data_IF_713906307767
#
_entry.id   IF_713906307767
#
_cell.length_a   1.000
_cell.length_b   1.000
_cell.length_c   1.000
_cell.angle_alpha   90.00
_cell.angle_beta   90.00
_cell.angle_gamma   90.00
#
_symmetry.space_group_name_H-M   'P 1'
#
loop_
_entity.id
_entity.type
_entity.pdbx_description
1 polymer ?
#
# COMPACT_ATOMS: atom_id res chain seq x y z
N UNK A 1 -1.26 23.95 10.56
CA UNK A 1 0.31 23.18 10.06
C UNK A 1 0.99 24.40 10.81
N UNK A 2 2.20 24.28 11.42
CA UNK A 2 3.29 25.63 11.43
C UNK A 2 3.76 25.63 9.74
N UNK A 3 3.85 26.80 9.19
CA UNK A 3 4.54 26.71 7.88
C UNK A 3 6.07 26.43 7.74
N UNK A 4 5.88 25.52 6.58
CA UNK A 4 7.18 25.65 5.68
C UNK A 4 8.49 24.61 5.75
N UNK A 5 8.71 24.60 7.12
CA UNK A 5 9.49 24.31 7.54
C UNK A 5 10.53 22.89 7.61
N UNK A 6 9.74 22.03 7.73
CA UNK A 6 10.36 20.67 7.32
C UNK A 6 10.57 20.33 6.01
N UNK A 7 9.89 20.76 5.23
CA UNK A 7 10.63 20.11 3.61
C UNK A 7 11.74 21.33 3.24
N UNK A 8 11.70 22.30 3.63
CA UNK A 8 13.35 23.06 3.94
C UNK A 8 14.36 22.33 3.84
N UNK A 9 14.05 22.04 5.47
CA UNK A 9 15.11 20.88 5.84
C UNK A 9 15.37 19.92 5.61
N UNK A 10 14.29 19.30 4.46
CA UNK A 10 15.00 17.65 3.77
C UNK A 10 15.40 18.31 2.39
N UNK A 11 15.82 19.46 1.79
CA UNK A 11 16.04 19.45 0.53
C UNK A 11 17.73 19.61 0.29
N UNK A 12 18.26 19.30 1.32
CA UNK A 12 19.40 19.60 1.40
C UNK A 12 20.13 18.05 1.58
N UNK A 13 21.00 17.90 1.01
CA UNK A 13 21.26 16.20 0.58
C UNK A 13 22.24 15.69 1.83
N UNK A 14 22.97 17.13 2.48
CA UNK A 14 23.74 16.55 3.91
C UNK A 14 22.88 15.96 4.97
N UNK A 15 21.08 16.99 5.26
CA UNK A 15 20.49 16.28 6.24
C UNK A 15 19.47 15.51 5.40
N UNK A 16 19.73 15.06 4.37
CA UNK A 16 19.11 13.57 3.97
C UNK A 16 19.96 12.66 4.22
N UNK A 17 21.02 12.58 4.19
CA UNK A 17 22.22 12.11 4.88
C UNK A 17 22.45 11.28 5.82
N UNK A 18 22.24 12.06 6.98
CA UNK A 18 22.45 12.12 8.19
C UNK A 18 20.72 11.53 8.41
N UNK A 19 19.70 11.34 7.69
CA UNK A 19 18.80 11.03 7.93
C UNK A 19 18.93 9.02 8.19
N UNK A 20 19.64 8.91 6.81
CA UNK A 20 19.93 7.84 6.19
C UNK A 20 20.78 6.78 7.06
N UNK A 21 22.30 7.84 7.36
CA UNK A 21 22.60 7.22 8.43
C UNK A 21 22.42 6.70 9.80
N UNK A 22 21.36 7.55 10.24
CA UNK A 22 20.15 6.92 11.75
C UNK A 22 19.30 6.01 11.30
N UNK A 23 18.79 6.55 10.12
CA UNK A 23 17.94 4.73 9.70
C UNK A 23 18.71 3.78 10.23
N UNK A 24 19.93 3.82 9.24
CA UNK A 24 21.13 2.83 9.22
C UNK A 24 21.52 2.13 10.30
N UNK A 25 21.50 3.14 11.58
CA UNK A 25 22.13 2.49 13.23
C UNK A 25 21.22 2.01 13.72
N UNK A 26 19.69 2.23 13.28
CA UNK A 26 18.74 1.79 14.05
C UNK A 26 18.38 0.26 13.32
N UNK A 27 19.22 -0.36 12.08
CA UNK A 27 18.54 -1.39 11.69
C UNK A 27 19.43 -2.21 12.24
N UNK A 28 21.09 -1.70 12.37
CA UNK A 28 22.42 -1.99 12.87
C UNK A 28 21.81 -2.48 14.45
N UNK A 29 21.33 -1.57 15.30
CA UNK A 29 21.02 -1.80 17.04
C UNK A 29 19.58 -1.42 17.09
N UNK A 30 18.59 -2.23 17.10
CA UNK A 30 17.47 -1.75 17.33
C UNK A 30 16.73 -1.27 18.36
N UNK A 31 17.70 -1.69 19.58
CA UNK A 31 17.20 -1.45 20.86
C UNK A 31 17.81 -0.24 21.27
N UNK A 32 19.10 0.08 21.45
CA UNK A 32 19.27 1.65 21.28
C UNK A 32 20.50 2.54 19.61
N UNK A 33 19.45 2.83 19.12
CA UNK A 33 20.14 3.14 18.15
C UNK A 33 20.78 4.64 17.98
N UNK A 34 21.07 5.08 19.18
CA UNK A 34 21.86 6.19 19.42
C UNK A 34 23.08 6.26 18.97
N UNK A 35 23.90 7.46 18.00
CA UNK A 35 24.88 7.58 17.47
C UNK A 35 25.26 8.53 18.18
N UNK A 36 26.48 8.93 18.51
CA UNK A 36 27.77 9.94 18.89
C UNK A 36 27.81 10.54 17.61
N UNK A 37 27.79 11.63 18.24
CA UNK A 37 28.25 12.66 16.96
C UNK A 37 29.30 12.51 16.22
N UNK A 38 30.53 12.43 16.81
CA UNK A 38 31.71 11.83 15.97
C UNK A 38 31.27 10.73 15.39
N UNK A 39 31.20 9.55 15.92
CA UNK A 39 30.33 8.23 14.44
C UNK A 39 29.57 8.69 13.11
N UNK A 40 28.30 9.71 13.87
CA UNK A 40 27.45 10.04 12.62
C UNK A 40 28.26 11.28 11.50
N UNK A 41 28.92 11.60 12.33
CA UNK A 41 29.95 12.90 11.00
C UNK A 41 30.29 11.91 10.21
N UNK A 42 31.59 11.08 10.76
CA UNK A 42 32.00 10.17 9.90
C UNK A 42 31.58 9.15 9.21
N UNK A 43 30.33 8.94 9.21
CA UNK A 43 29.43 8.01 8.74
C UNK A 43 28.95 8.92 7.62
N UNK A 44 28.51 10.21 7.86
CA UNK A 44 28.14 11.09 6.82
C UNK A 44 29.22 11.67 5.62
N UNK A 45 30.11 11.55 6.34
CA UNK A 45 31.89 11.51 5.49
C UNK A 45 31.72 13.17 5.28
N UNK A 46 31.37 14.18 6.35
CA UNK A 46 31.74 15.94 6.66
C UNK A 46 32.83 15.85 7.38
N UNK A 47 33.83 16.49 6.51
CA UNK A 47 34.51 16.99 7.52
C UNK A 47 35.17 17.91 8.63
N UNK A 48 34.54 18.57 8.06
CA UNK A 48 34.11 20.27 8.85
C UNK A 48 33.04 19.95 10.05
N UNK A 49 33.50 20.16 11.16
CA UNK A 49 32.72 19.17 12.54
C UNK A 49 31.44 20.91 12.13
N UNK A 50 31.99 22.41 12.08
CA UNK A 50 31.00 23.08 12.82
C UNK A 50 29.94 23.33 11.45
N UNK A 51 30.36 22.78 10.27
CA UNK A 51 29.03 22.40 9.21
C UNK A 51 28.35 21.38 9.54
N UNK A 52 28.98 20.46 10.45
CA UNK A 52 27.57 19.02 10.40
C UNK A 52 27.06 18.98 11.55
N UNK A 53 27.81 20.49 12.36
CA UNK A 53 27.33 20.52 13.61
C UNK A 53 25.41 21.23 13.09
N UNK A 54 26.28 22.67 12.11
CA UNK A 54 24.74 23.26 11.98
C UNK A 54 23.79 22.20 11.48
N UNK A 55 23.84 21.49 10.54
CA UNK A 55 22.90 20.45 10.10
C UNK A 55 22.30 19.86 11.19
N UNK A 56 23.00 18.94 12.14
CA UNK A 56 22.48 18.45 12.78
C UNK A 56 21.28 18.91 13.91
N UNK A 57 21.76 20.49 14.15
CA UNK A 57 21.49 21.18 15.13
C UNK A 57 20.23 21.81 14.50
N UNK A 58 19.96 22.00 13.11
CA UNK A 58 18.97 22.09 12.71
C UNK A 58 18.08 21.03 12.57
N UNK A 59 18.27 19.67 12.39
CA UNK A 59 17.74 18.41 12.83
C UNK A 59 16.91 18.26 14.00
N UNK A 60 17.18 18.94 15.04
CA UNK A 60 17.41 18.12 16.36
C UNK A 60 16.06 19.28 16.81
N UNK A 61 15.27 17.96 17.68
CA UNK A 61 14.24 18.82 18.02
C UNK A 61 12.75 18.45 17.08
N UNK A 62 13.08 18.10 16.19
CA UNK A 62 12.04 17.93 14.84
C UNK A 62 12.32 16.49 14.35
N UNK A 63 13.29 16.22 13.38
CA UNK A 63 13.42 14.80 13.02
C UNK A 63 14.77 14.18 13.58
N UNK A 64 15.57 14.52 14.61
CA UNK A 64 16.29 14.08 15.24
C UNK A 64 16.21 14.42 16.78
N UNK A 65 16.42 13.45 17.42
CA UNK A 65 16.51 13.21 19.12
C UNK A 65 18.02 13.39 19.59
N UNK A 66 18.27 14.16 20.25
CA UNK A 66 19.46 14.23 21.34
C UNK A 66 18.91 13.96 22.06
N UNK A 67 20.36 12.62 22.74
CA UNK A 67 20.30 12.04 24.09
C UNK A 67 21.41 11.72 24.52
N UNK A 68 21.63 10.81 25.58
CA UNK A 68 22.98 10.89 26.17
C UNK A 68 24.05 10.33 25.34
N UNK A 69 23.47 9.28 24.94
CA UNK A 69 24.37 8.69 24.33
C UNK A 69 24.60 9.03 22.38
N UNK A 70 23.75 10.53 21.96
CA UNK A 70 24.31 10.82 20.41
C UNK A 70 23.00 10.85 20.13
N UNK A 71 22.65 11.06 18.74
CA UNK A 71 21.34 11.47 18.18
C UNK A 71 21.13 10.07 17.33
N UNK A 72 19.59 10.28 17.76
CA UNK A 72 18.54 9.44 16.57
C UNK A 72 17.12 9.81 16.29
N UNK A 73 16.51 8.77 15.03
CA UNK A 73 16.12 9.31 14.48
C UNK A 73 14.31 9.86 15.58
N UNK A 74 13.30 10.51 15.56
CA UNK A 74 12.37 10.83 16.32
C UNK A 74 11.30 9.93 15.10
N UNK A 75 9.93 10.04 15.57
CA UNK A 75 9.15 9.68 15.35
C UNK A 75 8.65 10.55 13.49
N UNK A 76 8.70 11.64 13.63
CA UNK A 76 8.78 12.20 12.56
C UNK A 76 10.05 11.81 11.60
N UNK A 77 11.14 11.94 12.09
CA UNK A 77 12.44 11.74 11.50
C UNK A 77 12.47 10.30 10.82
N UNK A 78 11.62 9.30 11.33
CA UNK A 78 11.43 7.96 10.81
C UNK A 78 10.94 7.96 9.84
N UNK A 79 9.73 8.78 9.83
CA UNK A 79 8.36 8.46 8.39
C UNK A 79 9.68 9.20 7.86
N UNK A 80 10.12 10.61 7.47
CA UNK A 80 10.97 11.18 6.66
C UNK A 80 11.92 10.04 5.86
N UNK A 81 12.70 9.58 7.05
CA UNK A 81 13.76 8.80 6.38
C UNK A 81 13.37 7.53 5.71
N UNK A 82 12.02 6.75 6.29
CA UNK A 82 11.58 5.89 5.18
C UNK A 82 10.85 6.37 3.49
N UNK A 83 10.93 7.46 3.98
CA UNK A 83 10.33 8.30 2.43
C UNK A 83 11.79 8.30 1.45
N UNK A 84 12.58 8.90 2.10
CA UNK A 84 13.87 9.25 1.28
C UNK A 84 14.58 7.60 0.68
N UNK A 85 14.14 6.48 2.13
CA UNK A 85 14.78 5.35 1.91
C UNK A 85 14.32 4.76 0.25
N UNK A 86 12.94 5.00 0.56
CA UNK A 86 11.75 4.21 -0.64
C UNK A 86 12.14 5.15 -2.05
N UNK A 87 13.11 5.88 -1.80
CA UNK A 87 13.38 6.50 -3.18
C UNK A 87 11.87 7.39 -3.80
N UNK A 88 11.12 7.57 -2.94
CA UNK A 88 9.89 8.39 -2.58
C UNK A 88 9.68 9.60 -3.97
N UNK A 89 11.03 10.39 -4.00
CA UNK A 89 10.39 11.95 -4.17
C UNK A 89 11.61 11.55 -5.79
N UNK A 90 12.35 10.63 -6.55
CA UNK A 90 13.13 10.69 -7.59
C UNK A 90 11.80 10.25 -8.55
N UNK A 91 12.41 10.43 -9.99
CA UNK A 91 11.71 10.08 -11.02
C UNK A 91 11.38 8.54 -11.37
N UNK A 92 10.40 7.43 -10.92
CA UNK A 92 10.64 6.46 -11.33
C UNK A 92 11.18 5.77 -12.98
N UNK A 93 11.87 4.69 -12.32
CA UNK A 93 12.07 4.01 -13.78
C UNK A 93 10.85 3.55 -14.26
N UNK A 94 11.37 3.00 -15.61
CA UNK A 94 9.85 2.30 -16.60
C UNK A 94 11.02 0.68 -16.63
N UNK A 95 9.94 -0.03 -16.13
CA UNK A 95 9.95 -1.80 -16.69
C UNK A 95 8.91 -2.16 -16.69
N UNK A 96 9.56 -3.14 -17.78
CA UNK A 96 8.23 -3.93 -18.73
C UNK A 96 7.78 -3.73 -19.94
N UNK A 97 6.56 -3.89 -20.13
CA UNK A 97 5.98 -5.03 -19.80
C UNK A 97 6.98 -6.86 -19.88
N UNK A 98 6.29 -7.43 -18.86
CA UNK A 98 7.15 -8.61 -18.62
C UNK A 98 5.79 -9.88 -18.40
N UNK A 99 6.05 -10.95 -19.08
CA UNK A 99 5.07 -12.01 -18.27
C UNK A 99 5.52 -12.20 -16.93
N UNK A 100 4.29 -12.62 -16.30
CA UNK A 100 4.38 -12.73 -14.87
C UNK A 100 3.63 -14.60 -14.88
N UNK A 101 4.19 -15.38 -13.74
CA UNK A 101 3.79 -16.17 -13.54
C UNK A 101 2.50 -16.78 -13.44
N UNK A 102 1.43 -15.79 -12.98
CA UNK A 102 0.31 -16.19 -12.72
C UNK A 102 -0.48 -15.69 -13.63
N UNK A 103 -1.75 -16.41 -13.86
CA UNK A 103 -3.14 -16.08 -14.61
C UNK A 103 -3.68 -15.33 -14.06
N UNK A 104 -4.12 -14.52 -15.36
CA UNK A 104 -5.82 -13.67 -15.16
C UNK A 104 -7.18 -14.68 -14.06
N UNK A 105 -7.32 -14.30 -12.77
CA UNK A 105 -8.63 -15.09 -12.02
C UNK A 105 -9.80 -14.91 -13.02
N UNK A 106 -9.86 -13.70 -13.81
CA UNK A 106 -11.16 -13.61 -14.75
C UNK A 106 -10.96 -14.67 -15.63
N UNK A 107 -10.17 -14.55 -16.76
CA UNK A 107 -10.26 -14.94 -18.12
C UNK A 107 -8.92 -16.23 -18.70
N UNK A 108 -8.26 -16.40 -17.37
CA UNK A 108 -7.19 -17.62 -17.62
C UNK A 108 -5.89 -17.03 -18.18
N UNK A 109 -6.25 -15.89 -19.07
CA UNK A 109 -5.05 -15.39 -19.49
C UNK A 109 -3.80 -14.92 -18.69
N UNK A 110 -2.44 -14.92 -19.44
CA UNK A 110 -1.44 -14.60 -19.05
C UNK A 110 -1.35 -13.44 -17.93
N UNK A 111 -0.89 -12.84 -16.81
CA UNK A 111 -0.85 -11.66 -16.54
C UNK A 111 0.39 -11.11 -16.90
N UNK A 112 0.35 -9.91 -17.29
CA UNK A 112 1.77 -9.16 -17.69
C UNK A 112 1.89 -7.94 -16.27
N UNK A 113 3.47 -7.90 -15.94
CA UNK A 113 3.57 -6.70 -14.99
C UNK A 113 4.34 -5.47 -15.76
N UNK A 114 3.55 -4.31 -15.19
CA UNK A 114 4.64 -3.33 -15.92
C UNK A 114 4.73 -2.27 -14.87
N UNK A 115 5.73 -1.74 -14.85
CA UNK A 115 5.99 -0.31 -13.36
C UNK A 115 6.46 0.91 -14.43
N UNK A 116 5.41 1.96 -14.61
CA UNK A 116 5.75 3.00 -15.52
C UNK A 116 5.61 4.16 -14.21
N UNK A 117 5.69 5.18 -14.51
CA UNK A 117 4.65 6.76 -13.85
C UNK A 117 5.19 6.61 -12.38
N UNK A 118 5.43 5.56 -11.62
CA UNK A 118 5.78 4.86 -10.04
C UNK A 118 4.73 3.96 -9.80
N UNK A 119 4.05 3.56 -10.80
CA UNK A 119 2.34 2.75 -10.86
C UNK A 119 3.25 1.16 -11.08
N UNK A 120 2.58 0.45 -10.66
CA UNK A 120 3.35 -1.32 -10.67
C UNK A 120 1.67 -1.82 -11.35
N UNK A 121 1.97 -1.99 -12.18
CA UNK A 121 0.43 -2.41 -13.00
C UNK A 121 0.42 -4.40 -13.07
N UNK A 122 -0.45 -5.37 -12.78
CA UNK A 122 -0.79 -6.22 -13.26
C UNK A 122 -1.91 -6.47 -14.18
N UNK A 123 -1.76 -7.47 -14.87
CA UNK A 123 -3.07 -7.02 -15.92
C UNK A 123 -2.97 -8.25 -16.89
N UNK A 124 -4.00 -8.40 -17.41
CA UNK A 124 -4.22 -9.33 -18.66
C UNK A 124 -4.29 -8.63 -19.95
N UNK A 125 -4.12 -8.92 -21.02
CA UNK A 125 -4.72 -8.58 -22.28
C UNK A 125 -6.00 -7.85 -22.23
N UNK A 126 -6.79 -8.46 -21.46
CA UNK A 126 -8.45 -7.89 -21.68
C UNK A 126 -8.52 -6.49 -20.39
N UNK A 127 -7.74 -5.99 -20.22
CA UNK A 127 -7.42 -4.98 -18.83
C UNK A 127 -8.11 -5.37 -17.49
N UNK A 128 -7.89 -6.74 -17.11
CA UNK A 128 -8.38 -7.15 -15.87
C UNK A 128 -7.26 -7.17 -15.19
N UNK A 129 -7.14 -6.10 -13.95
CA UNK A 129 -5.63 -6.29 -13.34
C UNK A 129 -6.09 -5.43 -12.54
N UNK A 130 -5.12 -5.14 -11.62
CA UNK A 130 -4.90 -3.85 -10.89
C UNK A 130 -3.50 -2.91 -10.47
N UNK A 131 -3.44 -1.95 -10.02
CA UNK A 131 -2.87 -0.55 -10.37
C UNK A 131 -2.49 -0.13 -9.03
N UNK A 132 -1.28 0.03 -8.33
CA UNK A 132 -0.77 0.81 -7.72
C UNK A 132 -0.10 1.64 -7.37
N UNK A 133 0.29 3.06 -6.75
CA UNK A 133 1.31 3.24 -6.63
C UNK A 133 2.69 2.70 -5.62
N UNK A 134 3.85 2.59 -6.34
CA UNK A 134 5.04 2.01 -5.28
C UNK A 134 6.38 2.33 -5.41
N UNK A 135 6.99 2.90 -4.50
CA UNK A 135 8.37 3.31 -4.39
C UNK A 135 9.08 2.93 -5.68
N UNK A 136 10.12 3.25 -6.18
CA UNK A 136 11.12 3.00 -6.90
C UNK A 136 11.79 2.31 -5.99
N UNK A 137 12.06 2.28 -5.07
CA UNK A 137 12.99 1.43 -3.95
C UNK A 137 13.11 0.36 -4.30
N UNK A 138 11.27 -0.52 -4.13
CA UNK A 138 10.89 -1.41 -4.27
C UNK A 138 11.59 -2.48 -5.66
N UNK A 139 12.26 -2.00 -6.73
CA UNK A 139 12.35 -2.23 -7.94
C UNK A 139 14.12 -2.49 -7.68
N UNK A 140 14.73 -2.31 -6.54
CA UNK A 140 15.89 -2.51 -6.47
C UNK A 140 16.11 -3.51 -6.22
N UNK A 141 16.65 -4.23 -7.05
CA UNK A 141 17.65 -5.79 -7.04
C UNK A 141 16.15 -6.56 -6.81
N UNK A 142 15.02 -6.22 -7.60
CA UNK A 142 14.49 -7.32 -7.55
C UNK A 142 13.41 -7.19 -8.99
N UNK A 143 13.15 -8.19 -9.45
CA UNK A 143 12.35 -7.75 -10.43
C UNK A 143 10.99 -8.14 -10.63
N UNK A 144 10.07 -7.25 -11.67
CA UNK A 144 8.63 -7.00 -11.79
C UNK A 144 7.65 -8.32 -11.00
N UNK A 145 7.98 -10.17 -10.95
CA UNK A 145 7.35 -10.33 -10.56
C UNK A 145 7.50 -10.92 -8.75
N UNK A 146 8.85 -10.42 -8.20
CA UNK A 146 9.33 -10.53 -6.87
C UNK A 146 8.08 -8.61 -6.33
N UNK A 147 8.30 -7.43 -7.37
CA UNK A 147 7.90 -6.92 -6.60
C UNK A 147 6.25 -6.74 -6.61
N UNK A 148 5.53 -7.57 -7.23
CA UNK A 148 3.81 -7.79 -6.74
C UNK A 148 3.87 -8.34 -6.03
N UNK A 149 4.77 -9.17 -5.05
CA UNK A 149 4.58 -9.13 -3.24
C UNK A 149 4.37 -8.15 -2.60
N UNK A 150 4.90 -7.26 -3.22
CA UNK A 150 4.82 -5.88 -2.52
C UNK A 150 3.61 -5.12 -2.54
N UNK A 151 3.32 -5.35 -4.08
CA UNK A 151 2.12 -4.60 -4.30
C UNK A 151 0.51 -5.26 -3.26
N UNK A 152 0.75 -6.67 -4.02
CA UNK A 152 -0.64 -7.05 -3.15
C UNK A 152 -0.39 -6.80 -1.27
N UNK A 153 1.02 -7.43 -0.94
CA UNK A 153 0.97 -6.76 0.67
C UNK A 153 0.18 -5.16 1.04
N UNK A 154 0.45 -3.96 0.09
CA UNK A 154 0.25 -2.84 0.21
C UNK A 154 -0.98 -2.93 -0.30
N UNK A 155 -2.16 -3.63 -1.13
CA UNK A 155 -3.32 -3.51 -1.15
C UNK A 155 -4.27 -3.90 -0.43
N UNK A 156 -3.22 -4.50 0.74
CA UNK A 156 -4.09 -5.54 1.56
C UNK A 156 -4.04 -4.58 2.83
N UNK A 157 -2.81 -3.99 2.88
CA UNK A 157 -2.58 -3.25 4.06
C UNK A 157 -3.69 -1.87 4.10
N UNK A 158 -3.68 -1.28 2.99
CA UNK A 158 -4.59 -0.07 2.56
C UNK A 158 -5.76 -0.56 2.62
N UNK A 159 -6.51 -1.56 2.02
CA UNK A 159 -7.72 -1.96 2.40
C UNK A 159 -7.91 -2.49 3.79
N UNK A 160 -7.24 -2.93 4.58
CA UNK A 160 -7.58 -3.30 6.19
C UNK A 160 -7.81 -1.45 6.94
N UNK A 161 -6.58 -0.57 6.45
CA UNK A 161 -7.31 0.35 7.03
C UNK A 161 -8.54 1.20 6.65
N UNK A 162 -8.96 1.05 5.14
CA UNK A 162 -9.87 1.88 4.47
C UNK A 162 -11.36 0.92 4.92
N UNK A 163 -11.03 -0.20 5.63
CA UNK A 163 -12.29 -1.07 5.80
C UNK A 163 -12.72 -0.55 7.77
N UNK A 164 -11.88 0.17 8.01
CA UNK A 164 -11.66 0.78 9.77
C UNK A 164 -12.02 2.37 9.19
N UNK A 165 -12.81 2.70 8.55
CA UNK A 165 -12.96 4.26 7.88
C UNK A 165 -11.68 5.41 8.31
N UNK A 166 -10.32 4.48 8.20
CA UNK A 166 -8.87 5.12 8.06
C UNK A 166 -8.57 5.30 6.57
N UNK A 167 -7.92 6.09 6.39
CA UNK A 167 -7.19 6.93 5.23
C UNK A 167 -5.79 6.11 5.31
N UNK A 168 -5.43 5.08 4.07
CA UNK A 168 -3.78 4.42 4.59
C UNK A 168 -2.76 5.38 4.39
N UNK A 169 -2.90 6.74 3.92
CA UNK A 169 -1.98 7.70 3.48
C UNK A 169 -1.85 8.69 4.75
N UNK A 170 -2.59 9.21 5.71
CA UNK A 170 -2.67 10.29 6.58
C UNK A 170 -3.82 10.17 8.06
N UNK A 171 -3.90 8.83 7.54
CA UNK A 171 -5.09 7.97 8.88
C UNK A 171 -6.43 9.07 8.73
N UNK A 172 -6.42 10.03 8.10
CA UNK A 172 -7.68 11.03 8.25
C UNK A 172 -8.72 10.13 8.43
N UNK A 173 -10.09 10.44 8.36
CA UNK A 173 -11.56 9.70 8.15
C UNK A 173 -11.50 9.82 6.45
N UNK A 174 -12.28 8.55 6.45
CA UNK A 174 -13.06 8.99 5.07
C UNK A 174 -14.01 8.50 4.61
N UNK A 175 -14.87 8.85 3.59
CA UNK A 175 -16.12 9.00 3.45
C UNK A 175 -16.38 7.92 2.44
N UNK A 176 -17.55 7.36 2.37
CA UNK A 176 -17.76 6.28 1.40
C UNK A 176 -18.76 6.69 0.12
N UNK A 177 -18.61 6.37 -0.90
CA UNK A 177 -19.44 6.43 -2.08
C UNK A 177 -19.44 5.32 -2.78
N UNK A 178 -21.08 4.97 -3.08
CA UNK A 178 -21.21 4.26 -3.83
C UNK A 178 -21.57 4.64 -5.72
N UNK A 179 -20.22 4.37 -6.67
CA UNK A 179 -20.36 4.75 -8.38
C UNK A 179 -20.82 3.53 -8.84
N UNK A 180 -22.09 3.56 -9.69
CA UNK A 180 -22.29 2.77 -10.54
C UNK A 180 -22.00 3.50 -12.17
N UNK A 181 -22.10 4.89 -12.06
CA UNK A 181 -21.87 5.64 -13.15
C UNK A 181 -20.22 5.41 -13.93
N UNK A 182 -19.77 4.29 -14.21
CA UNK A 182 -18.46 3.88 -14.97
C UNK A 182 -18.46 4.03 -16.34
N UNK A 183 -17.27 4.57 -16.85
CA UNK A 183 -16.87 4.23 -18.07
C UNK A 183 -17.83 2.17 -19.12
N UNK A 184 -18.48 2.39 -20.10
CA UNK A 184 -18.93 1.42 -20.65
C UNK A 184 -17.66 0.04 -20.63
N UNK A 185 -16.75 0.81 -20.91
CA UNK A 185 -15.74 0.14 -20.81
C UNK A 185 -15.32 -1.19 -19.28
N UNK A 186 -15.72 -0.07 -18.72
CA UNK A 186 -15.31 -0.66 -17.33
C UNK A 186 -15.39 -2.14 -16.79
N UNK A 187 -14.56 -3.00 -16.11
CA UNK A 187 -15.18 -4.73 -16.28
C UNK A 187 -15.66 -5.05 -15.40
N UNK A 188 -16.40 -3.99 -14.45
CA UNK A 188 -17.25 -4.02 -13.05
C UNK A 188 -18.24 -3.24 -13.35
N UNK A 189 -19.54 -3.54 -12.38
CA UNK A 189 -20.76 -2.99 -12.61
C UNK A 189 -20.81 -1.67 -11.59
N UNK A 190 -20.17 -1.73 -10.77
CA UNK A 190 -19.96 -0.81 -9.43
C UNK A 190 -18.90 -1.09 -9.10
N UNK A 191 -18.47 0.07 -8.02
CA UNK A 191 -17.52 0.37 -7.09
C UNK A 191 -17.78 1.13 -5.58
N UNK A 192 -16.83 0.44 -4.91
CA UNK A 192 -17.21 1.30 -4.02
C UNK A 192 -15.92 2.25 -3.52
N UNK A 193 -15.93 3.23 -3.04
CA UNK A 193 -14.67 4.73 -3.51
C UNK A 193 -14.74 5.01 -2.18
N UNK A 194 -13.69 4.90 -1.20
CA UNK A 194 -13.23 5.62 0.13
C UNK A 194 -12.50 7.31 -0.18
N UNK A 195 -13.32 8.26 -0.05
CA UNK A 195 -12.83 9.43 -0.35
C UNK A 195 -12.25 10.13 1.20
N UNK A 196 -10.91 10.39 1.61
CA UNK A 196 -9.88 10.63 2.29
C UNK A 196 -10.77 12.77 3.05
N UNK A 197 -10.89 12.94 3.88
CA UNK A 197 -11.81 13.81 4.28
C UNK A 197 -10.50 15.03 4.87
N UNK A 198 -9.26 14.39 4.80
CA UNK A 198 -8.08 15.45 4.93
C UNK A 198 -7.03 15.57 4.11
N UNK A 199 -6.55 14.43 3.12
CA UNK A 199 -5.56 15.04 1.80
C UNK A 199 -6.20 14.48 0.52
N UNK A 200 -7.89 14.22 0.83
CA UNK A 200 -8.58 13.27 -0.55
C UNK A 200 -8.12 12.82 -1.51
N UNK A 201 -6.88 11.63 -0.93
CA UNK A 201 -6.85 10.53 -1.66
C UNK A 201 -7.94 9.57 -1.88
N UNK A 202 -8.13 8.56 -2.71
CA UNK A 202 -9.61 7.83 -3.07
C UNK A 202 -8.54 7.00 -3.33
N UNK A 203 -9.45 5.80 -2.65
CA UNK A 203 -9.23 3.86 -3.23
C UNK A 203 -11.26 3.65 -3.85
N UNK A 204 -10.37 3.32 -4.90
CA UNK A 204 -11.87 2.37 -5.40
C UNK A 204 -11.41 1.41 -5.19
N UNK A 205 -12.26 -0.09 -4.50
CA UNK A 205 -12.37 -0.78 -4.21
C UNK A 205 -13.79 -1.81 -4.94
N UNK A 206 -13.11 -3.12 -5.33
CA UNK A 206 -14.08 -3.95 -5.84
C UNK A 206 -14.65 -4.41 -4.74
N UNK A 207 -16.28 -4.69 -5.14
CA UNK A 207 -17.22 -5.82 -3.82
C UNK A 207 -15.98 -6.66 -2.98
N UNK A 208 -15.80 -7.74 -4.03
CA UNK A 208 -15.19 -8.97 -3.45
C UNK A 208 -14.23 -8.59 -2.68
N UNK A 209 -13.44 -7.28 -2.50
CA UNK A 209 -12.32 -7.08 -1.54
C UNK A 209 -13.22 -6.80 0.16
N UNK A 210 -14.47 -7.07 0.28
CA UNK A 210 -14.74 -6.85 1.24
C UNK A 210 -15.53 -8.51 2.27
N UNK A 211 -15.59 -9.64 0.65
CA UNK A 211 -15.30 -10.69 1.61
C UNK A 211 -14.93 -12.10 1.32
N UNK A 212 -13.64 -11.74 0.75
CA UNK A 212 -12.43 -12.88 0.75
C UNK A 212 -11.56 -13.17 1.45
N UNK A 213 -11.98 -12.27 2.82
CA UNK A 213 -11.30 -12.73 3.85
C UNK A 213 -12.47 -12.96 5.17
N UNK A 214 -13.80 -12.85 4.73
CA UNK A 214 -14.58 -13.99 5.79
C UNK A 214 -14.10 -15.08 5.67
N UNK A 215 -14.67 -15.22 7.21
CA UNK A 215 -14.27 -16.80 7.31
C UNK A 215 -15.12 -18.10 6.75
N UNK A 216 -16.54 -17.79 5.84
CA UNK A 216 -16.95 -19.08 5.29
C UNK A 216 -15.85 -18.82 4.31
N UNK A 217 -15.23 -17.80 3.28
CA UNK A 217 -14.40 -17.83 2.15
C UNK A 217 -13.27 -18.54 2.48
N UNK A 218 -12.64 -18.11 3.26
CA UNK A 218 -11.41 -18.48 4.10
C UNK A 218 -11.65 -19.80 4.40
N UNK A 219 -12.47 -20.56 5.10
CA UNK A 219 -12.91 -21.77 5.38
C UNK A 219 -12.75 -22.95 4.15
N UNK A 220 -13.60 -22.33 3.04
CA UNK A 220 -14.17 -23.32 1.80
C UNK A 220 -12.38 -23.00 1.17
N UNK A 221 -12.01 -22.09 1.33
CA UNK A 221 -10.28 -22.07 0.36
C UNK A 221 -9.32 -23.32 1.52
N UNK A 222 -9.49 -23.18 2.63
CA UNK A 222 -8.86 -24.14 3.36
C UNK A 222 -8.99 -25.78 3.09
N UNK A 223 -10.72 -25.70 2.92
CA UNK A 223 -11.15 -27.21 2.89
C UNK A 223 -10.59 -28.03 1.56
N UNK A 224 -10.16 -27.28 0.64
CA UNK A 224 -9.59 -27.51 -0.77
C UNK A 224 -7.52 -27.22 -0.64
N UNK A 225 -7.41 -26.88 0.48
CA UNK A 225 -5.74 -26.59 0.70
C UNK A 225 -5.29 -25.63 0.62
N UNK A 226 -5.87 -24.70 0.14
CA UNK A 226 -5.40 -23.10 -0.14
C UNK A 226 -5.62 -22.65 0.79
N UNK A 227 -4.31 -21.49 1.25
CA UNK A 227 -4.75 -20.38 1.97
C UNK A 227 -4.08 -19.35 1.28
N UNK A 228 -5.49 -18.54 1.54
CA UNK A 228 -5.66 -16.94 0.64
C UNK A 228 -4.66 -15.96 1.13
N UNK A 229 -3.69 -16.39 2.38
CA UNK A 229 -2.85 -15.37 2.50
C UNK A 229 -1.46 -15.89 1.94
N UNK A 230 -1.13 -16.91 1.08
CA UNK A 230 -0.09 -16.86 0.22
C UNK A 230 -0.31 -16.75 -1.25
N UNK A 231 -1.89 -16.45 -1.46
CA UNK A 231 -1.98 -16.21 -2.92
C UNK A 231 -2.36 -14.32 -3.46
N UNK A 232 -1.77 -13.75 -4.31
CA UNK A 232 -2.08 -12.65 -4.76
C UNK A 232 -3.59 -12.23 -4.60
N UNK A 233 -3.91 -11.33 -4.36
CA UNK A 233 -5.57 -10.96 -4.29
C UNK A 233 -5.92 -11.06 -5.62
N UNK A 234 -5.76 -10.49 -7.11
CA UNK A 234 -6.37 -10.94 -8.38
C UNK A 234 -6.09 -11.73 -8.69
N UNK A 235 -5.88 -13.15 -8.15
CA UNK A 235 -6.32 -14.59 -7.96
C UNK A 235 -7.19 -14.97 -8.14
N UNK A 236 -7.85 -14.57 -6.62
CA UNK A 236 -9.05 -15.05 -6.09
C UNK A 236 -10.16 -14.98 -6.60
N UNK A 237 -10.93 -15.65 -6.75
CA UNK A 237 -12.27 -15.36 -7.20
C UNK A 237 -13.31 -14.59 -7.17
N UNK A 238 -13.76 -14.01 -5.85
CA UNK A 238 -14.35 -12.80 -5.77
C UNK A 238 -13.54 -11.53 -6.24
N UNK A 239 -12.33 -10.99 -5.67
CA UNK A 239 -11.36 -9.95 -6.23
C UNK A 239 -11.56 -9.92 -7.86
N UNK A 240 -11.44 -10.69 -7.97
CA UNK A 240 -11.39 -10.25 -10.09
C UNK A 240 -12.76 -9.69 -10.41
N UNK A 241 -12.04 -8.63 -11.59
CA UNK A 241 -13.67 -8.11 -12.19
C UNK A 241 -15.22 -9.00 -12.61
N UNK A 242 -16.22 -8.60 -12.57
CA UNK A 242 -17.29 -9.73 -12.79
C UNK A 242 -17.37 -10.79 -11.73
N UNK A 243 -17.08 -10.69 -10.99
CA UNK A 243 -17.49 -12.04 -9.47
C UNK A 243 -18.19 -11.35 -8.64
N UNK A 244 -18.77 -9.80 -9.38
CA UNK A 244 -19.77 -9.06 -8.06
C UNK A 244 -20.86 -8.76 -8.85
N UNK A 245 -22.02 -8.53 -8.74
CA UNK A 245 -23.06 -8.13 -10.06
C UNK A 245 -24.01 -7.08 -9.03
N UNK A 246 -24.97 -5.72 -9.70
CA UNK A 246 -25.66 -5.08 -8.98
C UNK A 246 -27.32 -5.89 -8.89
N UNK A 247 -27.18 -6.09 -8.03
CA UNK A 247 -29.00 -7.26 -7.53
C UNK A 247 -29.87 -6.06 -7.49
N UNK A 248 -29.63 -4.85 -6.60
CA UNK A 248 -30.99 -4.31 -6.44
C UNK A 248 -30.38 -2.57 -6.85
N UNK A 249 -30.97 -1.70 -7.41
CA UNK A 249 -30.61 -0.05 -7.35
C UNK A 249 -31.08 0.93 -6.42
N UNK A 250 -32.19 0.60 -5.86
CA UNK A 250 -32.99 1.23 -5.04
C UNK A 250 -33.59 0.16 -3.31
N UNK A 251 -33.31 -0.10 -2.58
CA UNK A 251 -31.69 0.31 -1.90
C UNK A 251 -30.62 -0.51 -2.85
N UNK A 252 -29.71 0.53 -3.20
CA UNK A 252 -28.35 -0.41 -3.90
C UNK A 252 -27.79 -1.94 -2.84
N UNK A 253 -27.59 -2.45 -4.02
CA UNK A 253 -27.35 -3.93 -3.19
C UNK A 253 -25.89 -4.67 -4.13
N UNK A 254 -24.85 -5.09 -4.24
CA UNK A 254 -24.24 -6.19 -4.74
C UNK A 254 -24.40 -7.38 -4.13
N UNK A 255 -24.47 -8.38 -5.12
CA UNK A 255 -24.16 -9.41 -5.11
C UNK A 255 -22.94 -10.15 -5.36
N UNK A 256 -22.15 -10.69 -4.31
CA UNK A 256 -20.94 -11.29 -4.69
C UNK A 256 -20.80 -12.46 -4.58
N UNK A 257 -20.16 -13.46 -5.09
CA UNK A 257 -20.03 -14.98 -5.32
C UNK A 257 -18.69 -15.23 -4.95
N UNK A 258 -17.89 -16.02 -3.75
CA UNK A 258 -16.89 -16.30 -3.30
C UNK A 258 -16.70 -17.61 -3.22
N UNK A 259 -15.12 -17.77 -3.15
CA UNK A 259 -15.10 -19.56 -2.55
C UNK A 259 -14.79 -20.47 -3.78
N UNK A 260 -13.70 -21.25 -3.70
CA UNK A 260 -13.02 -22.27 -4.57
C UNK A 260 -14.14 -22.25 -5.45
N UNK A 261 -15.44 -23.00 -5.41
CA UNK A 261 -16.71 -23.42 -6.59
C UNK A 261 -17.33 -22.42 -6.45
N UNK A 262 -17.51 -20.68 -5.81
CA UNK A 262 -18.32 -20.31 -5.99
C UNK A 262 -19.46 -20.60 -4.99
N UNK A 263 -18.95 -20.93 -4.41
CA UNK A 263 -20.62 -21.16 -3.26
C UNK A 263 -20.47 -20.37 -1.86
N UNK A 264 -19.77 -19.76 -1.46
CA UNK A 264 -20.38 -18.65 -0.98
C UNK A 264 -20.70 -17.54 -1.15
N UNK A 265 -22.29 -17.48 -1.54
CA UNK A 265 -22.88 -15.84 -1.71
C UNK A 265 -23.05 -14.51 -0.49
N UNK A 266 -22.77 -13.31 -1.03
CA UNK A 266 -22.56 -12.27 0.18
C UNK A 266 -23.67 -11.20 -0.61
N UNK A 267 -24.76 -10.30 0.46
CA UNK A 267 -24.72 -8.79 -0.38
C UNK A 267 -23.87 -7.90 0.61
N UNK A 268 -23.64 -6.88 -0.16
CA UNK A 268 -23.57 -5.62 0.64
C UNK A 268 -24.49 -4.47 0.27
N UNK A 269 -24.39 -3.86 0.93
CA UNK A 269 -25.30 -2.28 0.80
C UNK A 269 -24.04 -1.51 -0.09
N UNK A 270 -24.41 -0.11 0.21
CA UNK A 270 -24.04 1.09 -0.65
C UNK A 270 -22.80 1.88 0.34
N UNK A 271 -22.86 0.73 1.31
CA UNK A 271 -21.47 1.35 1.67
C UNK A 271 -20.57 0.21 2.44
N UNK A 272 -20.80 -0.82 1.64
CA UNK A 272 -19.45 -2.33 1.15
C UNK A 272 -19.73 -2.76 2.90
N UNK A 273 -20.83 -2.69 3.62
CA UNK A 273 -21.11 -3.77 4.42
C UNK A 273 -22.12 -4.86 4.47
N UNK A 274 -21.25 -6.04 4.55
CA UNK A 274 -22.09 -7.17 4.26
C UNK A 274 -23.42 -7.21 5.31
N UNK A 275 -24.59 -7.63 4.49
CA UNK A 275 -26.06 -7.66 5.16
C UNK A 275 -26.50 -8.72 4.81
N UNK A 276 -26.19 -10.00 3.93
CA UNK A 276 -26.07 -11.26 3.84
C UNK A 276 -25.01 -12.11 4.05
N UNK A 277 -24.81 -12.90 4.15
CA UNK A 277 -23.59 -14.11 4.42
C UNK A 277 -23.95 -15.46 4.27
N UNK A 278 -23.45 -16.43 3.70
CA UNK A 278 -23.55 -18.30 4.03
C UNK A 278 -23.17 -18.12 5.36
N UNK A 279 -24.72 -18.64 5.85
CA UNK A 279 -24.79 -19.69 7.15
C UNK A 279 -23.30 -20.64 7.43
N UNK A 280 -22.62 -19.77 8.75
CA UNK A 280 -21.45 -20.89 8.76
C UNK A 280 -22.02 -22.49 9.59
N UNK A 281 -22.61 -23.95 8.64
CA UNK A 281 -22.02 -24.51 9.65
C UNK A 281 -21.39 -24.97 10.87
N UNK A 282 -21.50 -24.83 11.84
CA UNK A 282 -21.00 -25.09 13.10
C UNK A 282 -20.18 -26.67 13.35
#
# INVERSE_FOLDING_TARGET
MPDGDGFDLLADETRASILRELAAARRETPRDPAVSFSTLRERVGITDSGRFNYHVGELTGHFVESTDDGYRLSPVGQQAASSILADAYSDPPDRGPVDLDEHCGRCGDRLEGTYEDGILRVNCANSHGYAEALPPAVLEGATLQEATDALDAKIRGDLAAVRRDACPACLGSVDWQFETDLSPEAPVEAVYVAVCQCCGHQHSLNPGMFVFDHPAVVAAYHDVGVDLRDRPLWTIDCCVPGAATLSSTDPPRMRVTAGPERDCEFRLDATATVVDAPEQDH
#
